data_IF_640698381785
#
_entry.id   IF_640698381785
#
_cell.length_a   1.000
_cell.length_b   1.000
_cell.length_c   1.000
_cell.angle_alpha   90.00
_cell.angle_beta   90.00
_cell.angle_gamma   90.00
#
_symmetry.space_group_name_H-M   'P 1'
#
loop_
_entity.id
_entity.type
_entity.pdbx_description
1 polymer ?
#
# COMPACT_ATOMS: atom_id res chain seq x y z
N UNK A 1 23.67 4.81 5.67
CA UNK A 1 22.37 4.60 6.29
C UNK A 1 21.70 2.99 5.86
N UNK A 2 21.41 2.53 6.49
CA UNK A 2 20.77 1.39 6.71
C UNK A 2 19.81 1.17 5.74
N UNK A 3 18.07 2.02 5.67
CA UNK A 3 17.41 2.24 4.78
C UNK A 3 17.53 3.57 3.88
N UNK A 4 17.07 3.29 2.47
CA UNK A 4 16.91 4.27 1.50
C UNK A 4 15.68 4.94 1.59
N UNK A 5 14.88 4.34 1.98
CA UNK A 5 13.36 4.58 2.35
C UNK A 5 12.26 4.27 3.64
N UNK A 6 11.66 5.06 4.73
CA UNK A 6 11.00 4.18 5.11
C UNK A 6 9.45 4.31 4.80
N UNK A 7 8.52 3.39 4.92
CA UNK A 7 7.05 3.98 4.97
C UNK A 7 6.33 4.03 5.78
N UNK A 8 5.54 4.77 6.57
CA UNK A 8 4.79 5.18 7.68
C UNK A 8 3.44 4.47 7.34
N UNK A 9 2.87 3.22 8.04
CA UNK A 9 1.79 2.50 7.64
C UNK A 9 1.39 1.18 7.07
N UNK A 10 1.06 -0.08 7.60
CA UNK A 10 0.94 -1.33 6.59
C UNK A 10 -0.34 -1.61 5.81
N UNK A 11 -0.90 -0.11 5.30
CA UNK A 11 -2.33 -0.54 5.10
C UNK A 11 -2.04 -0.78 3.70
N UNK A 12 -3.03 -0.57 2.51
CA UNK A 12 -3.10 -1.11 0.99
C UNK A 12 -1.76 -0.34 0.52
N UNK A 13 -1.97 1.03 0.55
CA UNK A 13 -0.88 2.09 -0.15
C UNK A 13 -0.04 2.00 0.54
N UNK A 14 0.68 1.47 1.76
CA UNK A 14 1.67 0.87 2.38
C UNK A 14 2.88 -0.30 1.94
N UNK A 15 1.72 -1.50 2.14
CA UNK A 15 2.29 -2.21 1.25
C UNK A 15 2.20 -2.16 -0.31
N UNK A 16 2.44 -1.74 -0.92
CA UNK A 16 2.10 -1.11 -2.59
C UNK A 16 3.44 -1.12 -2.27
N UNK A 17 3.48 0.83 -1.95
CA UNK A 17 4.53 1.70 -1.65
C UNK A 17 6.18 0.88 -1.52
N UNK A 18 5.77 -0.01 -0.69
CA UNK A 18 6.96 -0.38 0.46
C UNK A 18 7.66 -1.87 -0.84
N UNK A 19 6.32 -2.81 -1.36
CA UNK A 19 6.63 -3.60 -2.59
C UNK A 19 7.70 -2.64 -3.73
N UNK A 20 7.18 -2.29 -4.14
CA UNK A 20 7.59 -1.16 -4.97
C UNK A 20 8.74 -0.74 -4.96
N UNK A 21 9.01 0.74 -4.07
CA UNK A 21 9.96 0.72 -3.79
C UNK A 21 11.02 -0.48 -3.40
N UNK A 22 11.20 -1.11 -3.03
CA UNK A 22 11.94 -2.76 -2.83
C UNK A 22 12.36 -3.51 -4.16
N UNK A 23 11.39 -3.66 -5.01
CA UNK A 23 11.89 -3.98 -6.15
C UNK A 23 12.38 -3.27 -7.26
N UNK A 24 12.58 -2.05 -7.27
CA UNK A 24 13.39 -0.59 -7.52
C UNK A 24 14.42 -0.57 -7.08
N UNK A 25 15.24 -1.58 -6.07
CA UNK A 25 16.05 -1.58 -5.56
C UNK A 25 16.33 -1.25 -4.31
N UNK A 26 15.65 -0.50 -4.12
CA UNK A 26 15.72 0.54 -2.62
C UNK A 26 15.54 -0.48 -1.25
N UNK A 27 16.11 -0.36 -0.14
CA UNK A 27 16.49 -0.98 1.31
C UNK A 27 15.09 -0.23 1.94
N UNK A 28 13.91 -1.22 2.23
CA UNK A 28 12.90 -0.41 2.76
C UNK A 28 12.35 -0.60 4.13
N UNK A 29 12.22 0.44 4.77
CA UNK A 29 11.24 -0.15 5.87
C UNK A 29 10.10 0.17 6.20
N UNK A 30 9.26 -0.62 6.60
CA UNK A 30 8.17 -0.50 6.79
C UNK A 30 7.60 -0.37 7.88
N UNK A 31 7.11 0.48 8.87
CA UNK A 31 6.70 0.62 9.94
C UNK A 31 5.53 0.64 10.36
N UNK A 32 4.85 -0.18 10.91
CA UNK A 32 2.90 -0.20 11.05
C UNK A 32 2.97 -0.41 12.68
N UNK A 33 2.17 0.62 12.63
CA UNK A 33 1.90 0.85 14.44
C UNK A 33 1.17 -0.33 15.13
N UNK A 34 0.36 -1.11 14.52
CA UNK A 34 -0.77 -2.35 14.90
C UNK A 34 0.61 -3.48 15.19
N UNK A 35 -0.31 -4.56 15.62
CA UNK A 35 0.50 -5.91 15.71
C UNK A 35 0.55 -6.65 14.58
N UNK A 36 -0.67 -6.53 13.54
CA UNK A 36 -0.48 -7.21 12.06
C UNK A 36 -0.85 -5.52 10.28
N UNK A 37 0.24 -5.77 9.74
CA UNK A 37 -0.18 -5.06 8.73
C UNK A 37 -2.08 -5.35 8.23
N UNK A 38 -2.42 -4.28 7.76
CA UNK A 38 -3.60 -4.52 6.19
C UNK A 38 -4.64 -4.64 7.17
N UNK A 39 -5.09 -4.38 8.40
CA UNK A 39 -6.35 -4.53 9.54
C UNK A 39 -7.34 -4.11 9.10
N UNK A 40 -7.65 -2.64 8.57
CA UNK A 40 -8.46 -2.20 7.87
C UNK A 40 -8.89 -2.88 6.91
N UNK A 41 -7.89 -3.06 5.77
CA UNK A 41 -8.24 -3.87 4.46
C UNK A 41 -8.67 -5.20 4.65
N UNK A 42 -8.45 -6.13 5.33
CA UNK A 42 -8.58 -7.23 5.66
C UNK A 42 -10.28 -6.61 6.43
N UNK A 43 -10.58 -5.90 7.26
CA UNK A 43 -11.81 -5.65 6.89
C UNK A 43 -13.20 -5.31 5.60
N UNK A 44 -12.57 -4.25 5.01
CA UNK A 44 -13.31 -3.86 3.88
C UNK A 44 -14.33 -4.85 3.07
N UNK A 45 -15.22 -4.42 2.87
CA UNK A 45 -16.54 -5.41 2.25
C UNK A 45 -17.21 -6.66 2.76
N UNK A 46 -17.32 -6.21 4.05
CA UNK A 46 -17.73 -7.32 5.16
C UNK A 46 -16.59 -8.51 5.29
N UNK A 47 -15.63 -8.25 5.11
CA UNK A 47 -14.49 -9.16 5.00
C UNK A 47 -14.28 -10.00 3.63
N UNK A 48 -14.50 -9.58 2.73
CA UNK A 48 -14.00 -9.91 1.44
C UNK A 48 -12.98 -8.78 0.53
N UNK A 49 -13.13 -7.85 0.78
CA UNK A 49 -12.39 -6.77 0.29
C UNK A 49 -12.94 -6.58 -1.16
N UNK A 50 -13.54 -5.60 -1.10
CA UNK A 50 -13.79 -4.69 -2.35
C UNK A 50 -12.68 -4.01 -2.91
N UNK A 51 -11.88 -4.58 -3.87
CA UNK A 51 -10.65 -4.25 -4.49
C UNK A 51 -10.75 -3.32 -5.25
N UNK A 52 -11.09 -2.99 -6.31
CA UNK A 52 -11.34 -2.28 -7.20
C UNK A 52 -13.14 -2.25 -7.81
N UNK A 53 -13.44 -1.16 -8.76
CA UNK A 53 -14.29 -1.12 -9.63
C UNK A 53 -13.44 -1.38 -11.17
N UNK A 54 -14.18 -1.84 -12.55
CA UNK A 54 -13.76 -1.98 -13.58
C UNK A 54 -14.25 -1.05 -14.85
N UNK A 55 -14.91 -0.02 -13.64
CA UNK A 55 -15.36 1.19 -14.81
C UNK A 55 -14.21 2.07 -15.73
N UNK A 56 -14.42 2.15 -16.66
CA UNK A 56 -13.46 2.96 -17.66
C UNK A 56 -12.98 4.25 -16.73
N UNK A 57 -11.76 4.72 -17.03
CA UNK A 57 -11.00 5.89 -16.37
C UNK A 57 -12.02 6.95 -16.14
N UNK A 58 -12.51 7.28 -17.12
CA UNK A 58 -13.56 8.97 -17.00
C UNK A 58 -14.89 8.78 -16.21
N UNK A 59 -14.66 7.16 -16.26
CA UNK A 59 -16.22 7.12 -14.86
C UNK A 59 -16.01 6.92 -14.04
N UNK A 60 -14.38 6.12 -13.63
CA UNK A 60 -14.24 5.87 -12.44
C UNK A 60 -14.05 6.95 -11.64
N UNK A 61 -12.44 8.38 -12.39
CA UNK A 61 -12.62 9.22 -11.92
C UNK A 61 -13.92 10.22 -10.86
N UNK A 62 -14.79 9.96 -11.73
CA UNK A 62 -16.09 11.16 -11.74
C UNK A 62 -16.61 10.52 -10.06
N UNK A 63 -16.35 9.63 -9.59
CA UNK A 63 -16.79 8.63 -8.14
C UNK A 63 -15.62 9.86 -7.12
N UNK A 64 -14.29 10.04 -7.81
CA UNK A 64 -13.81 10.89 -6.62
C UNK A 64 -14.06 12.13 -6.80
N UNK A 65 -15.52 13.00 -6.99
CA UNK A 65 -15.99 14.05 -7.67
C UNK A 65 -14.62 15.35 -7.50
N UNK A 66 -14.18 16.34 -6.38
CA UNK A 66 -13.45 17.69 -6.52
C UNK A 66 -12.11 16.73 -6.72
N UNK A 67 -11.70 15.58 -6.56
CA UNK A 67 -10.44 14.97 -6.20
C UNK A 67 -9.91 14.46 -7.32
N UNK A 68 -10.87 13.85 -8.14
CA UNK A 68 -10.64 12.85 -9.51
C UNK A 68 -9.38 13.31 -10.40
N UNK A 69 -9.70 14.71 -10.64
CA UNK A 69 -8.26 15.34 -11.43
C UNK A 69 -6.99 14.81 -11.01
N UNK A 70 -6.67 14.93 -9.77
CA UNK A 70 -5.67 14.73 -9.17
C UNK A 70 -4.98 13.33 -9.29
N UNK A 71 -6.33 12.23 -9.70
CA UNK A 71 -6.05 11.07 -9.44
C UNK A 71 -5.29 10.42 -11.47
N UNK A 72 -5.54 11.77 -12.26
CA UNK A 72 -5.39 11.19 -13.74
C UNK A 72 -3.90 10.74 -13.93
N UNK A 73 -2.70 11.16 -13.29
CA UNK A 73 -1.10 10.68 -13.07
C UNK A 73 -1.07 10.26 -12.67
N UNK A 74 -1.84 9.55 -11.40
CA UNK A 74 -1.25 8.31 -11.18
C UNK A 74 -2.31 6.78 -11.85
N UNK A 75 -2.93 7.30 -12.22
CA UNK A 75 -4.18 6.50 -13.01
C UNK A 75 -3.42 6.15 -14.80
N UNK A 76 -2.58 7.32 -15.11
CA UNK A 76 -1.90 6.90 -15.90
C UNK A 76 -1.07 5.79 -15.96
N UNK A 77 -0.57 5.62 -14.89
CA UNK A 77 0.81 4.48 -14.62
C UNK A 77 0.37 3.42 -13.98
N UNK A 78 -0.77 3.07 -13.21
CA UNK A 78 -1.41 2.33 -13.08
C UNK A 78 -2.75 2.14 -12.06
N UNK A 79 -3.45 1.47 -13.05
CA UNK A 79 -4.88 1.86 -13.09
C UNK A 79 -5.75 0.32 -12.15
N UNK A 80 -7.36 -0.01 -12.20
CA UNK A 80 -7.61 -0.85 -12.16
C UNK A 80 -7.33 -2.20 -12.79
N UNK A 81 -7.37 -2.42 -14.51
CA UNK A 81 -6.52 -3.64 -14.60
C UNK A 81 -5.37 -3.88 -14.29
N UNK A 82 -4.21 -2.99 -14.25
CA UNK A 82 -2.87 -2.95 -13.90
C UNK A 82 -3.06 -3.82 -12.06
N UNK A 83 -4.41 -3.55 -11.42
CA UNK A 83 -3.97 -3.73 -9.88
C UNK A 83 -5.15 -4.76 -9.99
N UNK A 84 -5.75 -5.75 -10.90
CA UNK A 84 -6.25 -6.85 -11.13
C UNK A 84 -5.15 -8.21 -11.28
N UNK A 85 -4.22 -7.44 -12.79
CA UNK A 85 -3.40 -8.19 -13.35
C UNK A 85 -2.13 -8.35 -12.08
N UNK A 86 -1.98 -7.79 -11.35
CA UNK A 86 -0.79 -7.34 -10.14
C UNK A 86 -1.42 -8.76 -9.58
N UNK A 87 -2.65 -8.74 -9.07
CA UNK A 87 -3.08 -10.34 -7.95
C UNK A 87 -2.95 -11.45 -8.72
N UNK A 88 -3.63 -11.18 -9.96
CA UNK A 88 -4.07 -12.67 -10.28
C UNK A 88 -3.07 -13.21 -11.16
N UNK A 89 -1.64 -12.45 -11.33
CA UNK A 89 -0.19 -13.24 -11.68
C UNK A 89 0.58 -14.05 -10.25
N UNK A 90 -0.31 -13.34 -9.28
CA UNK A 90 0.20 -13.97 -7.95
C UNK A 90 -0.71 -14.69 -6.88
N UNK A 91 -1.30 -15.09 -8.48
CA UNK A 91 -2.33 -16.63 -7.91
C UNK A 91 -3.24 -16.47 -7.17
N UNK A 92 -4.08 -15.13 -7.30
CA UNK A 92 -5.30 -14.48 -6.76
C UNK A 92 -6.00 -14.64 -7.35
N UNK A 93 -7.37 -15.30 -8.25
CA UNK A 93 -8.06 -14.66 -8.77
C UNK A 93 -9.14 -13.77 -9.09
N UNK A 94 -9.56 -13.26 -9.52
CA UNK A 94 -10.04 -11.61 -9.00
C UNK A 94 -11.41 -12.47 -9.79
N UNK A 95 -12.63 -11.80 -9.61
CA UNK A 95 -14.20 -12.08 -10.13
C UNK A 95 -14.71 -10.73 -9.96
N UNK A 96 -15.62 -10.16 -11.00
CA UNK A 96 -16.63 -9.31 -10.94
C UNK A 96 -17.85 -9.69 -10.36
N UNK A 97 -18.22 -8.73 -9.64
CA UNK A 97 -19.75 -8.71 -9.15
C UNK A 97 -20.70 -7.37 -9.70
N UNK A 98 -21.57 -7.74 -9.60
CA UNK A 98 -22.76 -6.20 -9.71
C UNK A 98 -21.84 -4.99 -9.29
N UNK A 99 -22.33 -4.14 -9.68
CA UNK A 99 -21.72 -3.11 -10.10
C UNK A 99 -20.44 -2.25 -10.35
N UNK A 100 -20.00 -3.39 -11.05
CA UNK A 100 -18.68 -3.37 -11.38
C UNK A 100 -17.80 -3.41 -10.46
N UNK A 101 -17.68 -4.47 -8.97
CA UNK A 101 -17.23 -4.40 -8.51
C UNK A 101 -16.26 -5.72 -8.10
N UNK A 102 -14.49 -5.52 -7.74
CA UNK A 102 -14.19 -6.11 -7.92
C UNK A 102 -13.47 -7.18 -6.65
N UNK A 103 -13.80 -8.45 -6.68
CA UNK A 103 -13.40 -9.36 -4.99
C UNK A 103 -12.34 -10.21 -5.61
N UNK A 104 -11.28 -10.82 -4.88
CA UNK A 104 -10.87 -12.12 -4.47
C UNK A 104 -12.29 -13.25 -5.14
N UNK A 105 -11.91 -14.05 -5.55
CA UNK A 105 -12.89 -15.49 -5.81
C UNK A 105 -13.10 -15.95 -4.99
N UNK A 106 -12.02 -16.00 -3.83
CA UNK A 106 -11.94 -16.98 -2.53
C UNK A 106 -13.19 -16.15 -1.92
N UNK A 107 -13.82 -15.01 -1.60
CA UNK A 107 -14.35 -14.05 -0.86
C UNK A 107 -13.52 -13.49 0.21
N UNK A 108 -12.38 -13.94 0.23
CA UNK A 108 -11.98 -13.56 1.90
C UNK A 108 -10.66 -12.21 1.70
N UNK A 109 -11.03 -11.66 1.89
CA UNK A 109 -10.22 -10.16 2.27
C UNK A 109 -8.96 -10.20 3.03
N UNK A 110 -8.51 -11.21 3.33
CA UNK A 110 -7.25 -12.04 4.65
C UNK A 110 -6.17 -12.03 3.22
N UNK A 111 -6.69 -12.84 1.88
CA UNK A 111 -5.68 -13.38 0.40
C UNK A 111 -5.19 -11.92 0.02
N UNK A 112 -6.21 -10.71 0.21
CA UNK A 112 -5.33 -9.54 -0.46
C UNK A 112 -4.58 -9.25 0.44
N UNK A 113 -4.52 -9.14 1.75
CA UNK A 113 -3.26 -8.46 2.64
C UNK A 113 -2.42 -9.77 2.64
N UNK A 114 -2.30 -11.25 2.32
CA UNK A 114 -1.48 -11.87 2.66
C UNK A 114 -0.68 -11.71 1.13
N UNK A 115 -1.15 -11.40 -0.04
CA UNK A 115 -0.64 -11.28 -1.19
C UNK A 115 0.14 -9.96 -1.24
N UNK A 116 -0.49 -8.60 -0.75
CA UNK A 116 0.48 -7.43 -0.73
C UNK A 116 1.59 -7.60 0.23
N UNK A 117 1.63 -8.40 1.68
CA UNK A 117 2.56 -8.70 2.68
C UNK A 117 3.80 -9.39 1.62
N UNK A 118 3.33 -10.59 0.67
CA UNK A 118 4.09 -11.33 0.49
C UNK A 118 4.88 -10.63 -0.55
N UNK A 119 4.37 -9.65 -1.77
CA UNK A 119 4.32 -8.73 -2.21
C UNK A 119 6.13 -8.04 -1.59
N UNK A 120 5.70 -7.21 -0.93
CA UNK A 120 6.89 -6.39 0.04
C UNK A 120 7.85 -6.83 0.34
N UNK A 121 7.66 -8.17 1.11
CA UNK A 121 8.56 -9.32 1.77
C UNK A 121 9.77 -9.68 0.60
N UNK A 122 9.32 -9.85 -0.55
CA UNK A 122 9.65 -10.64 -1.50
C UNK A 122 10.75 -9.70 -2.02
N UNK A 123 11.03 -8.60 -1.53
CA UNK A 123 11.79 -7.40 -2.58
C UNK A 123 13.05 -6.79 -0.99
N UNK A 124 13.58 -6.00 -1.45
CA UNK A 124 14.75 -5.57 -0.27
C UNK A 124 13.37 -4.77 1.09
N UNK A 125 13.24 -5.11 1.80
CA UNK A 125 11.86 -4.88 2.55
C UNK A 125 11.76 -5.53 3.72
N UNK A 126 12.12 -4.54 5.16
CA UNK A 126 11.17 -5.03 6.15
C UNK A 126 10.71 -4.35 6.70
N UNK A 127 9.65 -5.25 7.56
CA UNK A 127 7.83 -5.18 8.13
C UNK A 127 8.70 -5.49 9.59
N UNK A 128 8.06 -3.66 10.22
CA UNK A 128 8.30 -3.61 11.76
C UNK A 128 6.84 -3.46 12.53
N UNK A 129 6.09 -4.39 13.10
CA UNK A 129 4.95 -3.98 13.49
C UNK A 129 5.06 -3.73 14.98
N UNK A 130 3.78 -3.59 15.84
CA UNK A 130 4.19 -2.73 16.65
C UNK A 130 5.19 -0.87 16.82
N UNK A 131 5.01 -0.53 16.07
CA UNK A 131 5.99 0.16 15.41
C UNK A 131 5.30 1.50 15.35
N UNK A 132 4.94 2.12 16.45
CA UNK A 132 4.69 3.77 16.37
C UNK A 132 5.25 4.76 15.70
N UNK A 133 4.64 5.47 14.95
CA UNK A 133 5.85 6.62 14.30
C UNK A 133 5.58 7.90 15.02
N UNK A 134 5.78 8.78 15.54
CA UNK A 134 5.68 9.91 16.65
C UNK A 134 6.28 10.85 16.16
N UNK A 135 7.34 11.21 14.80
CA UNK A 135 8.05 12.45 14.54
C UNK A 135 8.72 12.08 13.42
N UNK A 136 8.47 12.81 11.75
CA UNK A 136 9.45 12.78 10.77
C UNK A 136 10.51 13.89 11.25
N UNK A 137 11.44 13.38 11.18
CA UNK A 137 12.62 14.20 11.65
C UNK A 137 13.39 14.96 10.23
N UNK A 138 13.33 16.12 10.19
CA UNK A 138 14.01 17.18 9.07
C UNK A 138 14.48 18.09 9.58
N UNK A 139 16.18 18.26 8.54
CA UNK A 139 17.23 19.22 9.17
C UNK A 139 17.46 19.53 7.91
N UNK A 140 17.41 21.09 7.88
CA UNK A 140 18.06 21.97 6.29
C UNK A 140 16.80 22.02 5.46
N UNK A 141 15.65 21.72 5.62
CA UNK A 141 14.74 21.24 4.68
C UNK A 141 14.66 19.75 3.91
N UNK A 142 15.18 19.23 4.78
CA UNK A 142 15.45 17.42 4.31
C UNK A 142 15.17 17.14 5.13
N UNK A 143 14.41 15.76 4.78
CA UNK A 143 14.31 14.18 5.61
C UNK A 143 15.80 14.12 5.94
N UNK A 144 15.29 13.34 7.23
CA UNK A 144 16.55 12.63 8.27
C UNK A 144 15.94 11.70 8.45
N UNK A 145 14.93 10.99 8.47
CA UNK A 145 14.47 9.98 8.96
C UNK A 145 12.95 10.40 10.01
N UNK A 146 12.67 9.30 10.99
CA UNK A 146 11.35 9.53 12.14
C UNK A 146 12.36 8.70 13.00
N UNK A 147 11.23 9.45 13.76
CA UNK A 147 11.11 9.10 15.63
C UNK A 147 9.93 7.38 15.62
N UNK A 148 10.43 6.44 16.30
CA UNK A 148 9.57 5.09 15.94
C UNK A 148 10.03 5.31 17.95
N UNK A 149 8.90 5.30 19.00
CA UNK A 149 9.09 5.19 20.07
C UNK A 149 10.25 5.71 20.33
N UNK A 150 11.14 5.43 20.95
CA UNK A 150 12.23 5.95 21.68
C UNK A 150 13.57 5.57 20.89
N UNK A 151 13.42 5.31 19.52
CA UNK A 151 14.94 5.22 18.52
C UNK A 151 14.44 6.18 17.39
N UNK A 152 15.70 6.27 17.01
CA UNK A 152 15.82 7.80 15.63
C UNK A 152 16.04 6.47 15.01
N UNK A 153 15.32 6.48 13.58
CA UNK A 153 15.55 5.46 12.50
C UNK A 153 15.92 6.56 10.91
N UNK A 154 16.77 7.00 10.58
CA UNK A 154 17.96 7.44 9.87
C UNK A 154 17.47 6.93 8.44
N UNK A 155 16.39 7.59 7.76
CA UNK A 155 16.35 7.40 6.06
C UNK A 155 16.38 8.96 4.85
N UNK A 156 16.79 8.98 4.05
CA UNK A 156 16.68 10.26 3.40
C UNK A 156 15.39 10.47 2.72
N UNK A 157 13.89 9.14 2.42
CA UNK A 157 13.13 9.52 2.33
C UNK A 157 12.14 8.78 2.89
N UNK A 158 10.62 9.30 2.69
CA UNK A 158 9.91 9.00 4.16
C UNK A 158 8.44 8.73 2.92
N UNK A 159 7.75 8.11 3.20
CA UNK A 159 6.34 7.72 2.36
C UNK A 159 5.59 7.65 3.49
N UNK A 160 4.55 8.44 3.71
CA UNK A 160 2.98 8.69 4.88
C UNK A 160 1.89 7.79 4.04
N UNK A 161 1.84 6.86 5.02
CA UNK A 161 0.69 5.73 4.21
C UNK A 161 -0.34 5.16 5.20
N UNK A 162 -0.03 6.15 6.37
CA UNK A 162 -1.20 5.93 7.54
C UNK A 162 -2.94 5.95 7.62
#
# INVERSE_FOLDING_TARGET
MEWDVIVIGGGASGLMAAGRAGELGKRVLLLEKMGRVGVKLSLTGKGRCNLTNSGDLQTFIKHYRHNGKFLYNAFAKFFNDDLISFFESRGLPMVEERGRRIFPASNRAQEVVRVLREYALSHRTRIQIHSPVEEILVSQGKIRGVICGTEEVLAPQVILAT
#
